data_IF_727147740003
#
_entry.id   IF_727147740003
#
_cell.length_a   1.000
_cell.length_b   1.000
_cell.length_c   1.000
_cell.angle_alpha   90.00
_cell.angle_beta   90.00
_cell.angle_gamma   90.00
#
_symmetry.space_group_name_H-M   'P 1'
#
loop_
_entity.id
_entity.type
_entity.pdbx_description
1 polymer ?
#
# COMPACT_ATOMS: atom_id res chain seq x y z
N UNK A 1 -14.60 24.69 -2.37
CA UNK A 1 -14.57 22.68 -2.01
C UNK A 1 -13.64 22.58 -2.56
N UNK A 2 -12.13 21.65 -2.31
CA UNK A 2 -11.01 20.86 -2.90
C UNK A 2 -11.84 19.82 -3.34
N UNK A 3 -11.63 19.82 -4.48
CA UNK A 3 -12.04 18.28 -5.13
C UNK A 3 -11.38 17.13 -4.46
N UNK A 4 -12.30 15.97 -4.59
CA UNK A 4 -12.07 14.53 -3.74
C UNK A 4 -11.76 14.00 -4.75
N UNK A 5 -10.40 12.77 -4.73
CA UNK A 5 -10.57 12.32 -5.89
C UNK A 5 -10.43 10.91 -5.16
N UNK A 6 -11.25 9.68 -5.72
CA UNK A 6 -11.08 8.10 -5.50
C UNK A 6 -10.79 7.76 -6.11
N UNK A 7 -10.02 6.66 -5.98
CA UNK A 7 -9.74 5.31 -6.74
C UNK A 7 -10.36 4.20 -6.34
N UNK A 8 -11.25 3.14 -6.89
CA UNK A 8 -11.47 2.20 -6.92
C UNK A 8 -10.82 1.41 -7.70
N UNK A 9 -10.01 -0.04 -6.29
CA UNK A 9 -9.51 -0.92 -7.48
C UNK A 9 -9.77 -2.49 -7.41
N UNK A 10 -10.11 -2.75 -8.79
CA UNK A 10 -10.80 -4.30 -8.00
C UNK A 10 -9.59 -5.11 -8.45
N UNK A 11 -9.45 -6.34 -7.33
CA UNK A 11 -8.14 -6.70 -6.69
C UNK A 11 -8.82 -8.23 -7.06
N UNK A 12 -7.63 -9.11 -7.83
CA UNK A 12 -7.84 -10.22 -7.44
C UNK A 12 -7.65 -11.10 -6.39
N UNK A 13 -9.08 -11.90 -5.85
CA UNK A 13 -8.80 -12.67 -4.75
C UNK A 13 -9.29 -11.83 -3.53
N UNK A 14 -9.74 -10.47 -3.77
CA UNK A 14 -9.79 -9.73 -2.40
C UNK A 14 -10.79 -8.62 -2.75
N UNK A 15 -11.65 -8.42 -1.63
CA UNK A 15 -12.34 -7.27 -2.22
C UNK A 15 -11.85 -6.16 -2.63
N UNK A 16 -12.69 -5.60 -3.03
CA UNK A 16 -12.24 -4.00 -3.74
C UNK A 16 -11.93 -3.06 -3.06
N UNK A 17 -10.74 -1.76 -3.33
CA UNK A 17 -10.02 -1.41 -2.49
C UNK A 17 -10.51 0.34 -2.89
N UNK A 18 -11.66 0.73 -1.94
CA UNK A 18 -11.40 2.25 -2.01
C UNK A 18 -10.57 2.92 -1.96
N UNK A 19 -10.13 3.81 -2.24
CA UNK A 19 -9.24 4.86 -1.72
C UNK A 19 -9.20 6.35 -1.85
N UNK A 20 -9.25 7.12 -0.86
CA UNK A 20 -9.45 8.85 -1.29
C UNK A 20 -7.96 9.55 -1.43
N UNK A 21 -7.31 10.26 -2.56
CA UNK A 21 -6.15 10.56 -2.66
C UNK A 21 -6.22 11.78 -3.38
N UNK A 22 -5.07 12.35 -3.26
CA UNK A 22 -4.58 13.35 -4.15
C UNK A 22 -4.89 12.94 -5.80
N UNK A 23 -5.06 14.18 -6.43
CA UNK A 23 -4.84 13.99 -7.90
C UNK A 23 -3.84 13.66 -8.39
N UNK A 24 -2.06 13.76 -7.94
CA UNK A 24 -1.32 13.26 -8.42
C UNK A 24 -1.02 12.09 -8.52
N UNK A 25 -1.33 11.41 -7.41
CA UNK A 25 -1.39 9.58 -7.18
C UNK A 25 -2.31 9.15 -7.96
N UNK A 26 -3.61 9.69 -8.55
CA UNK A 26 -4.56 9.27 -9.82
C UNK A 26 -3.95 9.60 -10.82
N UNK A 27 -2.75 10.88 -11.02
CA UNK A 27 -1.80 10.88 -12.42
C UNK A 27 -0.77 9.99 -12.15
N UNK A 28 -0.47 9.61 -10.90
CA UNK A 28 0.75 8.66 -10.95
C UNK A 28 0.32 7.01 -11.83
N UNK A 29 -1.02 6.61 -10.98
CA UNK A 29 -1.51 5.47 -11.43
C UNK A 29 -1.56 5.48 -13.04
N UNK A 30 -2.39 6.23 -13.84
CA UNK A 30 -3.21 6.60 -14.63
C UNK A 30 -1.39 6.40 -15.82
N UNK A 31 -0.42 7.02 -15.57
CA UNK A 31 0.49 6.74 -16.21
C UNK A 31 1.07 5.40 -16.16
N UNK A 32 1.63 4.67 -14.69
CA UNK A 32 1.84 3.60 -14.94
C UNK A 32 1.44 2.27 -15.16
N UNK A 33 -0.10 2.26 -15.21
CA UNK A 33 -0.71 1.37 -16.11
C UNK A 33 -1.40 1.59 -17.72
N UNK A 34 -0.46 3.33 -18.20
CA UNK A 34 -0.59 3.44 -19.65
C UNK A 34 1.08 2.64 -20.14
N UNK A 35 1.76 1.74 -19.26
CA UNK A 35 2.90 1.70 -19.51
C UNK A 35 2.61 0.29 -20.02
N UNK A 36 3.62 0.06 -21.29
CA UNK A 36 3.80 -1.87 -21.71
C UNK A 36 4.21 -2.54 -20.29
N UNK A 37 5.30 -2.07 -19.43
CA UNK A 37 5.64 -3.20 -18.70
C UNK A 37 5.28 -2.81 -17.49
N UNK A 38 3.81 -2.69 -16.74
CA UNK A 38 3.47 -2.44 -15.84
C UNK A 38 3.46 -3.49 -14.80
N UNK A 39 3.20 -4.95 -15.51
CA UNK A 39 2.88 -5.61 -14.49
C UNK A 39 4.18 -6.23 -13.86
N UNK A 40 3.93 -6.90 -12.84
CA UNK A 40 5.29 -7.28 -11.68
C UNK A 40 5.81 -5.88 -11.06
N UNK A 41 5.24 -4.62 -11.37
CA UNK A 41 5.29 -3.39 -10.69
C UNK A 41 4.87 -3.56 -8.92
N UNK A 42 5.34 -2.61 -8.22
CA UNK A 42 4.40 -2.01 -6.79
C UNK A 42 3.93 -0.38 -7.25
N UNK A 43 3.13 -0.45 -7.11
CA UNK A 43 2.91 1.31 -6.72
C UNK A 43 2.60 1.51 -5.00
N UNK A 44 3.19 2.47 -4.67
CA UNK A 44 3.08 3.26 -3.57
C UNK A 44 2.05 4.72 -3.33
N UNK A 45 1.47 4.62 -2.54
CA UNK A 45 0.80 5.97 -2.19
C UNK A 45 0.19 6.31 -1.61
N UNK A 46 -0.04 7.46 -0.82
CA UNK A 46 -0.78 7.91 0.05
C UNK A 46 -1.71 8.02 0.04
N UNK A 47 -2.62 8.24 0.77
CA UNK A 47 -4.41 8.30 1.09
C UNK A 47 -4.31 9.83 1.69
N UNK A 48 -5.83 10.82 1.78
CA UNK A 48 -6.41 11.59 1.96
C UNK A 48 -6.46 10.89 3.78
N UNK A 49 -7.30 9.92 3.76
CA UNK A 49 -7.31 9.50 5.66
C UNK A 49 -5.88 8.70 6.35
N UNK A 50 -4.74 9.14 5.61
CA UNK A 50 -3.57 9.10 6.55
C UNK A 50 -3.16 7.83 6.58
N UNK A 51 -3.17 6.64 5.49
CA UNK A 51 -2.23 5.50 5.51
C UNK A 51 -1.48 5.18 4.23
N UNK A 52 -0.70 5.06 4.15
CA UNK A 52 0.17 4.25 2.95
C UNK A 52 -0.12 3.35 2.71
N UNK A 53 0.09 3.05 1.32
CA UNK A 53 -0.45 1.57 0.68
C UNK A 53 0.68 1.81 -0.53
N UNK A 54 1.16 0.21 -0.29
CA UNK A 54 1.64 -0.42 -1.54
C UNK A 54 1.29 -1.46 -2.51
N UNK A 55 0.74 -1.41 -3.58
CA UNK A 55 0.13 -2.19 -4.19
C UNK A 55 0.90 -3.47 -5.21
N UNK A 56 0.50 -4.48 -5.21
CA UNK A 56 0.93 -5.24 -6.46
C UNK A 56 0.15 -4.95 -7.84
N UNK A 57 0.70 -4.55 -9.19
CA UNK A 57 -0.33 -4.12 -10.35
C UNK A 57 -0.36 -5.03 -10.86
N UNK A 58 0.20 -6.39 -10.65
CA UNK A 58 0.34 -7.77 -11.23
C UNK A 58 -1.56 -8.39 -10.88
N UNK A 59 -1.57 -8.16 -9.77
CA UNK A 59 -2.64 -8.35 -9.19
C UNK A 59 -4.70 -7.13 -9.62
N UNK A 60 -4.02 -6.08 -10.07
CA UNK A 60 -4.97 -5.22 -10.39
C UNK A 60 -6.02 -6.02 -11.83
N UNK A 61 -7.21 -5.88 -11.53
CA UNK A 61 -8.15 -6.26 -12.62
C UNK A 61 -8.63 -5.87 -12.92
N UNK A 62 -8.89 -4.11 -12.57
CA UNK A 62 -9.16 -2.92 -13.35
C UNK A 62 -9.32 -1.35 -11.96
N UNK A 63 -9.20 -0.81 -12.90
CA UNK A 63 -9.22 0.47 -11.71
C UNK A 63 -10.38 1.24 -12.70
N UNK A 64 -11.17 2.15 -11.32
CA UNK A 64 -12.52 3.14 -11.40
C UNK A 64 -11.73 4.14 -11.00
N UNK A 65 -11.88 5.86 -11.44
CA UNK A 65 -11.51 6.53 -11.21
C UNK A 65 -12.48 7.39 -10.57
N UNK A 66 -13.18 7.69 -9.68
CA UNK A 66 -14.11 8.31 -9.14
C UNK A 66 -13.97 10.29 -8.94
N UNK A 67 -15.24 10.93 -9.26
CA UNK A 67 -15.09 11.94 -8.78
C UNK A 67 -16.36 12.53 -8.36
N UNK A 68 -15.78 13.08 -6.93
CA UNK A 68 -17.51 13.75 -6.13
C UNK A 68 -18.22 12.38 -5.77
N UNK A 69 -17.13 10.89 -5.32
CA UNK A 69 -18.00 10.05 -4.82
C UNK A 69 -18.29 10.01 -3.50
N UNK A 70 -19.46 9.43 -2.78
CA UNK A 70 -20.15 9.87 -2.12
C UNK A 70 -19.96 8.03 -1.61
N UNK A 71 -19.33 7.43 -0.83
CA UNK A 71 -19.70 6.10 -0.30
C UNK A 71 -20.77 5.44 -0.26
N UNK A 72 -21.36 4.29 -1.49
CA UNK A 72 -22.32 3.86 -0.67
C UNK A 72 -22.10 2.31 -0.05
N UNK A 73 -23.02 1.84 0.56
CA UNK A 73 -22.74 0.47 1.30
C UNK A 73 -22.83 -0.68 0.17
N UNK A 74 -22.00 -1.51 0.40
CA UNK A 74 -20.46 -1.88 1.37
C UNK A 74 -19.37 -1.14 1.00
N UNK A 75 -19.14 -0.60 1.90
CA UNK A 75 -17.41 0.63 2.01
C UNK A 75 -16.16 -0.50 2.10
N UNK A 76 -15.75 -0.34 1.08
CA UNK A 76 -14.62 -1.28 0.93
C UNK A 76 -13.13 -0.36 1.60
N UNK A 77 -13.44 0.38 1.93
CA UNK A 77 -12.39 1.50 2.88
C UNK A 77 -12.01 0.80 3.84
N UNK A 78 -10.35 0.84 3.99
CA UNK A 78 -9.63 0.19 5.05
C UNK A 78 -10.14 0.83 6.00
N UNK A 79 -10.32 -0.07 7.20
CA UNK A 79 -10.30 0.38 8.61
C UNK A 79 -9.19 0.78 9.36
N UNK A 80 -9.44 2.49 9.82
CA UNK A 80 -8.70 2.93 10.43
C UNK A 80 -7.63 2.73 11.68
N UNK A 81 -8.85 1.79 12.52
CA UNK A 81 -7.96 0.88 13.70
C UNK A 81 -7.00 0.11 13.41
N UNK A 82 -6.76 0.05 12.24
CA UNK A 82 -5.65 -1.17 11.67
C UNK A 82 -4.40 -0.67 11.55
N UNK A 83 -3.26 -1.31 12.16
CA UNK A 83 -1.97 -0.77 12.37
C UNK A 83 -1.09 -1.36 11.25
N UNK A 84 -1.63 -2.34 10.73
CA UNK A 84 -0.67 -3.51 9.31
C UNK A 84 -2.19 -4.31 9.09
N UNK A 85 -2.07 -4.08 7.63
CA UNK A 85 -2.76 -5.04 7.02
C UNK A 85 -1.97 -5.83 5.70
N UNK A 86 -1.85 -6.63 5.38
CA UNK A 86 -1.30 -7.35 4.65
C UNK A 86 -2.53 -8.71 4.03
N UNK A 87 -2.52 -7.91 2.35
CA UNK A 87 -3.49 -8.85 1.88
C UNK A 87 -2.62 -9.81 1.19
N UNK A 88 -3.38 -11.34 0.92
CA UNK A 88 -2.27 -11.79 0.15
C UNK A 88 -3.14 -12.72 -0.67
N UNK A 89 -2.87 -13.04 -1.69
CA UNK A 89 -3.92 -13.82 -2.89
C UNK A 89 -4.30 -14.58 -2.40
N UNK A 90 -5.59 -15.15 -2.68
CA UNK A 90 -7.20 -16.25 -1.75
C UNK A 90 -6.67 -16.15 -0.75
N UNK A 91 -6.67 -15.59 0.09
CA UNK A 91 -6.39 -15.21 1.47
C UNK A 91 -7.04 -14.34 2.42
N UNK A 92 -8.13 -14.20 3.40
CA UNK A 92 -8.73 -13.14 4.13
C UNK A 92 -7.30 -12.09 4.66
N UNK A 93 -7.55 -10.72 4.37
CA UNK A 93 -6.24 -9.70 4.75
C UNK A 93 -5.82 -10.03 6.21
N UNK A 94 -4.09 -10.47 6.51
CA UNK A 94 -3.88 -10.93 7.87
C UNK A 94 -3.64 -9.55 8.60
N UNK A 95 -4.21 -8.97 9.88
CA UNK A 95 -4.21 -7.59 10.72
C UNK A 95 -2.95 -8.46 11.53
N UNK A 96 -2.01 -7.25 11.22
CA UNK A 96 -0.54 -7.98 12.49
C UNK A 96 -0.02 -6.31 12.93
N UNK A 97 0.48 -6.95 13.82
CA UNK A 97 1.23 -5.18 14.29
C UNK A 97 2.70 -5.54 14.03
N UNK A 98 2.92 -4.50 13.41
CA UNK A 98 4.41 -3.85 12.89
C UNK A 98 5.12 -4.28 13.64
N UNK A 99 6.54 -4.00 13.29
CA UNK A 99 7.80 -3.90 14.12
C UNK A 99 7.25 -2.57 15.34
N UNK A 100 7.89 -2.00 16.20
CA UNK A 100 8.12 -1.02 16.99
C UNK A 100 9.00 -0.10 16.41
N UNK A 101 9.64 -0.73 15.54
CA UNK A 101 11.06 0.37 14.46
C UNK A 101 10.29 0.53 13.47
N UNK A 102 10.11 2.18 13.20
CA UNK A 102 9.26 2.54 11.71
C UNK A 102 9.94 2.43 11.03
N UNK A 103 11.51 2.53 11.42
CA UNK A 103 12.28 1.93 9.93
C UNK A 103 12.26 0.54 8.88
N UNK A 104 11.74 -0.62 9.98
CA UNK A 104 11.84 -2.19 9.11
C UNK A 104 10.25 -1.59 8.35
N UNK A 105 9.36 -0.78 8.67
CA UNK A 105 7.86 -0.52 7.70
C UNK A 105 8.77 0.35 6.58
N UNK A 106 9.24 1.51 7.04
CA UNK A 106 9.44 2.53 5.61
C UNK A 106 10.56 1.35 4.56
N UNK A 107 11.29 0.44 5.22
CA UNK A 107 11.93 -0.37 4.63
C UNK A 107 11.30 -1.17 4.22
N UNK A 108 10.47 -1.78 4.44
CA UNK A 108 9.68 -3.18 3.80
C UNK A 108 8.43 -2.37 2.41
N UNK A 109 7.97 -1.36 2.56
CA UNK A 109 7.80 -0.44 1.60
C UNK A 109 8.35 -0.16 0.70
N UNK A 110 9.77 0.45 1.14
CA UNK A 110 10.51 0.76 -0.28
C UNK A 110 10.98 -0.55 -0.92
N UNK A 111 11.40 -1.48 -0.40
CA UNK A 111 12.16 -2.75 -0.75
C UNK A 111 10.72 -3.30 -1.80
N UNK A 112 9.53 -2.78 -1.86
CA UNK A 112 8.53 -3.59 -2.39
C UNK A 112 8.50 -2.39 -3.82
N UNK A 113 8.30 -0.88 -3.48
CA UNK A 113 8.49 -0.77 -4.54
C UNK A 113 9.54 -0.66 -5.43
N UNK A 114 10.68 -0.93 -4.98
CA UNK A 114 11.77 -0.98 -6.09
C UNK A 114 11.51 -2.43 -6.68
N UNK A 115 11.21 -3.84 -5.94
CA UNK A 115 10.88 -4.41 -7.17
C UNK A 115 12.24 -5.39 -7.09
N UNK A 116 12.01 -6.42 -7.90
CA UNK A 116 13.13 -7.52 -8.50
C UNK A 116 13.60 -7.98 -7.53
N UNK A 117 12.75 -8.43 -5.74
CA UNK A 117 12.99 -9.23 -4.86
C UNK A 117 12.33 -10.68 -5.09
N UNK A 118 13.12 -11.62 -4.60
CA UNK A 118 11.77 -12.91 -4.18
C UNK A 118 11.92 -13.17 -3.43
N UNK A 119 11.73 -12.32 -2.34
CA UNK A 119 11.15 -12.63 -0.38
C UNK A 119 11.56 -11.29 -0.19
N UNK A 120 10.80 -10.28 0.83
CA UNK A 120 10.92 -9.51 1.39
C UNK A 120 10.52 -9.72 3.08
N UNK A 121 11.60 -9.67 4.49
CA UNK A 121 11.59 -9.80 5.57
C UNK A 121 11.71 -8.95 6.19
N UNK A 122 10.63 -9.10 7.21
CA UNK A 122 10.62 -8.15 8.33
C UNK A 122 10.60 -8.78 9.83
N UNK A 123 11.11 -7.81 10.49
CA UNK A 123 10.31 -8.10 11.86
C UNK A 123 9.13 -7.69 12.49
N UNK A 124 8.45 -8.53 13.17
CA UNK A 124 7.37 -8.55 14.10
C UNK A 124 7.23 -7.99 15.42
N UNK A 125 5.82 -7.73 15.96
CA UNK A 125 6.52 -7.08 17.42
C UNK A 125 6.95 -8.06 18.37
N UNK A 126 7.08 -9.61 17.68
CA UNK A 126 7.51 -10.21 18.55
C UNK A 126 9.04 -10.50 19.16
N UNK A 127 9.50 -9.90 17.24
CA UNK A 127 10.87 -9.92 17.08
C UNK A 127 10.64 -11.61 16.04
N UNK A 128 10.23 -11.76 15.87
CA UNK A 128 10.36 -12.74 14.88
C UNK A 128 10.18 -12.57 13.62
N UNK A 129 11.43 -12.98 12.83
CA UNK A 129 10.98 -12.40 11.19
C UNK A 129 10.18 -13.37 10.24
N UNK A 130 9.33 -12.49 9.64
CA UNK A 130 8.16 -12.54 8.95
C UNK A 130 8.85 -12.34 7.83
N UNK A 131 8.89 -13.52 6.54
CA UNK A 131 8.72 -13.23 5.62
C UNK A 131 7.42 -13.41 4.29
N UNK A 132 7.99 -12.55 3.49
CA UNK A 132 6.79 -12.47 2.28
C UNK A 132 7.39 -12.90 1.31
N UNK A 133 6.69 -13.49 0.35
CA UNK A 133 6.61 -13.95 -1.27
C UNK A 133 6.18 -12.17 -2.08
N UNK A 134 6.64 -11.51 -2.78
CA UNK A 134 5.64 -10.54 -3.17
C UNK A 134 5.29 -10.56 -4.06
N UNK A 135 5.26 -11.60 -4.94
CA UNK A 135 4.62 -12.37 -5.88
C UNK A 135 3.03 -12.54 -5.18
N UNK A 136 2.84 -12.94 -3.66
CA UNK A 136 1.82 -13.50 -3.28
C UNK A 136 0.97 -12.13 -2.42
N UNK A 137 1.91 -11.04 -2.35
CA UNK A 137 1.42 -9.76 -2.10
C UNK A 137 0.53 -9.02 -2.93
N UNK A 138 -1.12 -9.07 -2.37
CA UNK A 138 -1.64 -7.92 -3.22
C UNK A 138 -1.73 -6.50 -2.80
N UNK A 139 -1.72 -6.79 -1.61
CA UNK A 139 -1.26 -4.83 -1.15
C UNK A 139 -0.78 -5.31 -0.21
N UNK A 140 -0.05 -3.73 0.75
CA UNK A 140 0.30 -3.52 1.64
C UNK A 140 -0.20 -2.37 2.08
N UNK A 141 -0.96 -2.34 3.65
CA UNK A 141 -1.21 -0.60 4.02
C UNK A 141 -1.25 -0.68 5.70
N UNK A 142 -0.20 0.59 5.97
CA UNK A 142 0.22 1.00 7.19
C UNK A 142 -0.73 2.31 7.50
N UNK A 143 -0.33 2.88 8.82
CA UNK A 143 -0.27 4.56 8.89
C UNK A 143 0.90 5.18 8.59
N UNK A 144 0.37 6.23 7.65
CA UNK A 144 1.04 7.19 7.01
C UNK A 144 2.82 7.60 7.94
N UNK A 145 1.77 8.25 9.33
CA UNK A 145 2.41 8.68 10.11
C UNK A 145 3.83 7.50 10.69
N UNK A 146 3.55 6.68 10.58
CA UNK A 146 4.78 5.15 10.89
C UNK A 146 5.54 5.16 9.65
N UNK A 147 5.14 5.48 8.18
CA UNK A 147 6.16 5.26 7.50
C UNK A 147 7.23 6.41 7.01
N UNK A 148 6.31 7.96 7.36
CA UNK A 148 7.00 8.83 7.57
C UNK A 148 8.09 9.10 8.38
N UNK A 149 7.86 8.44 9.47
CA UNK A 149 8.96 8.58 11.03
C UNK A 149 9.95 6.87 10.37
N UNK A 150 9.77 6.05 9.70
CA UNK A 150 10.57 5.63 9.27
C UNK A 150 11.56 5.80 8.35
N UNK A 151 10.71 7.27 7.17
CA UNK A 151 11.73 7.85 6.06
C UNK A 151 12.84 8.78 7.22
N UNK A 152 12.13 9.25 8.11
CA UNK A 152 12.89 10.48 8.54
C UNK A 152 14.00 10.31 9.23
N UNK A 153 13.82 8.80 9.82
CA UNK A 153 15.03 8.00 10.53
C UNK A 153 16.14 7.49 9.69
N UNK A 154 16.05 7.00 8.58
CA UNK A 154 16.46 6.37 7.38
C UNK A 154 17.39 7.91 7.08
N UNK A 155 16.71 8.82 6.53
CA UNK A 155 17.60 9.95 6.10
C UNK A 155 18.62 10.89 7.06
N UNK A 156 18.24 10.85 7.68
CA UNK A 156 19.21 11.56 8.96
C UNK A 156 19.95 10.26 9.14
N UNK A 157 20.40 9.33 8.82
CA UNK A 157 21.48 8.47 8.63
C UNK A 157 22.42 8.67 7.78
N UNK A 158 21.94 8.74 6.51
CA UNK A 158 22.98 9.05 5.32
C UNK A 158 23.08 10.74 5.04
N UNK A 159 22.76 11.92 5.95
CA UNK A 159 23.59 12.96 6.33
C UNK A 159 24.86 13.00 7.46
N UNK A 160 25.04 11.53 8.22
CA UNK A 160 26.27 11.65 9.31
C UNK A 160 27.31 10.87 8.95
#
# INVERSE_FOLDING_TARGET
MSQTFSIRLLLAGQDDLICEVREAETKRLKTLLGDDDFADCFFWFDTIDGRSIVINTEHIQGVRYLWDFTPGIPDSRIDDSYEFLIALVGKEPLKESPSEDPRDMYTLFWELELGGMKTVTFIDVDGEPFTLMPKQVVYLSAPKEVIDEGRRQVEKEDEL
#
